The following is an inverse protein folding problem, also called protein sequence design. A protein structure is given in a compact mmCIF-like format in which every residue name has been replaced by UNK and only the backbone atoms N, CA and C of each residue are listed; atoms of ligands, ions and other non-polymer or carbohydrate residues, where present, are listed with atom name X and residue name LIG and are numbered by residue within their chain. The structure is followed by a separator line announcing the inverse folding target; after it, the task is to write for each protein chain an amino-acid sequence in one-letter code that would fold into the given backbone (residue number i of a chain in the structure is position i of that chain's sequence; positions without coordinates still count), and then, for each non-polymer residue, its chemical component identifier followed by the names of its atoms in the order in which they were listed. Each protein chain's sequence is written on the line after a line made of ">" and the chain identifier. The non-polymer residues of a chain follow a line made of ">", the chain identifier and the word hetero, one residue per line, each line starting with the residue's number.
data_IF_747755866299
#
_entry.id   IF_747755866299
#
_cell.length_a   1.000
_cell.length_b   1.000
_cell.length_c   1.000
_cell.angle_alpha   90.00
_cell.angle_beta   90.00
_cell.angle_gamma   90.00
#
_symmetry.space_group_name_H-M   'P 1'
#
loop_
_entity.id
_entity.type
_entity.pdbx_description
1 polymer ?
#
# COMPACT_ATOMS: atom_id res chain seq x y z
N UNK A 1 7.95 11.64 -14.06
CA UNK A 1 7.69 11.25 -15.26
C UNK A 1 6.19 12.12 -15.67
N UNK A 2 5.92 12.24 -16.75
CA UNK A 2 4.68 13.16 -17.22
C UNK A 2 3.43 12.39 -17.11
N UNK A 3 3.30 11.17 -17.01
CA UNK A 3 2.07 10.02 -17.11
C UNK A 3 1.66 10.48 -15.32
N UNK A 4 2.48 10.57 -14.43
CA UNK A 4 2.39 9.86 -13.15
C UNK A 4 2.40 11.63 -12.41
N UNK A 5 3.01 12.47 -12.52
CA UNK A 5 2.63 14.22 -12.05
C UNK A 5 3.92 14.05 -10.48
N UNK A 6 2.80 14.61 -9.55
CA UNK A 6 3.83 14.93 -8.46
C UNK A 6 3.89 13.43 -7.85
N UNK A 7 3.05 12.40 -7.77
CA UNK A 7 3.02 11.17 -6.90
C UNK A 7 3.54 9.97 -7.77
N UNK A 8 4.89 10.16 -8.93
CA UNK A 8 5.49 8.93 -9.25
C UNK A 8 6.78 9.18 -8.58
N UNK A 9 7.34 9.93 -7.95
CA UNK A 9 8.07 10.28 -7.08
C UNK A 9 7.91 8.85 -5.63
N UNK A 10 6.68 8.63 -5.61
CA UNK A 10 6.05 7.23 -4.62
C UNK A 10 5.66 5.82 -4.97
N UNK A 11 6.06 6.04 -6.55
CA UNK A 11 6.22 4.39 -6.46
C UNK A 11 7.53 3.50 -6.38
N UNK A 12 8.49 4.74 -6.24
CA UNK A 12 10.00 4.33 -5.82
C UNK A 12 10.57 4.83 -4.28
N UNK A 13 11.15 3.77 -3.75
CA UNK A 13 11.91 4.00 -2.21
C UNK A 13 12.09 5.59 -1.92
N UNK A 14 11.50 6.31 -1.18
CA UNK A 14 11.60 8.05 -0.72
C UNK A 14 12.99 7.99 -0.94
N UNK A 15 14.00 7.13 0.30
CA UNK A 15 15.26 8.02 0.59
C UNK A 15 16.45 7.48 -0.37
N UNK A 16 15.86 6.32 -1.47
CA UNK A 16 17.07 5.97 -2.38
C UNK A 16 17.87 7.01 -3.03
N UNK A 17 19.07 7.05 -3.20
CA UNK A 17 19.98 7.21 -4.24
C UNK A 17 19.68 6.65 -5.47
N UNK A 18 18.65 6.99 -6.13
CA UNK A 18 18.08 6.23 -7.54
C UNK A 18 20.00 6.38 -8.37
N UNK A 19 20.43 5.76 -8.72
CA UNK A 19 21.61 6.15 -9.73
C UNK A 19 21.16 6.61 -11.39
N UNK A 20 21.26 7.13 -12.09
CA UNK A 20 21.14 8.32 -13.01
C UNK A 20 21.13 6.95 -14.16
N UNK A 21 21.86 6.06 -14.28
CA UNK A 21 22.02 4.63 -15.06
C UNK A 21 20.62 3.79 -14.94
N UNK A 22 20.43 3.97 -13.93
CA UNK A 22 19.07 2.72 -13.51
C UNK A 22 17.93 2.96 -14.58
N UNK A 23 17.87 2.01 -15.35
CA UNK A 23 16.61 1.65 -15.84
C UNK A 23 15.67 0.90 -15.71
N UNK A 24 14.61 0.61 -16.67
CA UNK A 24 13.26 -0.69 -15.90
C UNK A 24 14.26 -1.64 -16.11
N UNK A 25 15.43 -2.34 -17.41
CA UNK A 25 16.11 -3.22 -17.38
C UNK A 25 17.12 -4.15 -16.48
N UNK A 26 17.63 -2.74 -15.85
CA UNK A 26 18.42 -3.06 -14.51
C UNK A 26 18.04 -3.03 -13.11
N UNK A 27 16.40 -2.66 -12.99
CA UNK A 27 15.64 -2.45 -11.86
C UNK A 27 16.01 -3.40 -10.49
N UNK A 28 16.46 -4.63 -11.19
CA UNK A 28 16.71 -5.34 -9.86
C UNK A 28 17.96 -4.94 -8.88
N UNK A 29 18.74 -4.30 -9.68
CA UNK A 29 19.66 -3.78 -8.89
C UNK A 29 19.58 -2.06 -7.69
N UNK A 30 18.49 -1.84 -7.57
CA UNK A 30 17.66 -1.29 -6.87
C UNK A 30 17.79 -1.29 -6.37
N UNK A 31 17.33 -2.39 -5.43
CA UNK A 31 17.40 -3.13 -3.88
C UNK A 31 18.67 -4.18 -3.62
N UNK A 32 20.25 -4.16 -3.85
CA UNK A 32 20.92 -5.35 -3.94
C UNK A 32 20.58 -6.23 -3.06
N UNK A 33 20.37 -5.94 -1.71
CA UNK A 33 20.08 -7.21 -0.85
C UNK A 33 18.51 -7.78 -1.04
N UNK A 34 18.27 -7.60 -1.84
CA UNK A 34 16.77 -8.28 -2.41
C UNK A 34 16.44 -8.90 -3.53
N UNK A 35 17.03 -9.77 -3.72
CA UNK A 35 17.43 -11.29 -5.00
C UNK A 35 16.18 -11.04 -5.63
N UNK A 36 14.71 -11.02 -5.14
CA UNK A 36 13.70 -11.61 -5.58
C UNK A 36 12.98 -10.49 -6.84
N UNK A 37 13.41 -9.64 -6.98
CA UNK A 37 13.31 -8.45 -7.81
C UNK A 37 13.54 -9.37 -9.54
N UNK A 38 11.90 -9.20 -10.01
CA UNK A 38 11.50 -9.66 -11.05
C UNK A 38 11.38 -8.85 -11.66
N UNK A 39 11.90 -8.12 -13.17
CA UNK A 39 12.48 -7.31 -13.85
C UNK A 39 11.29 -7.01 -14.71
N UNK A 40 10.75 -8.18 -15.29
CA UNK A 40 9.15 -8.10 -16.01
C UNK A 40 8.33 -7.94 -15.41
N UNK A 41 7.95 -8.28 -14.20
CA UNK A 41 7.11 -8.04 -12.88
C UNK A 41 6.91 -6.32 -13.11
N UNK A 42 8.33 -5.84 -13.07
CA UNK A 42 7.99 -4.57 -12.49
C UNK A 42 7.94 -3.80 -13.71
N UNK A 43 8.04 -4.26 -14.92
CA UNK A 43 7.29 -3.46 -16.31
C UNK A 43 6.26 -3.93 -16.40
N UNK A 44 5.46 -4.90 -16.46
CA UNK A 44 4.01 -5.14 -16.27
C UNK A 44 3.49 -4.14 -15.58
N UNK A 45 3.87 -3.98 -14.01
CA UNK A 45 3.10 -2.72 -13.38
C UNK A 45 3.26 -1.65 -13.75
N UNK A 46 4.25 -1.18 -14.53
CA UNK A 46 4.76 0.13 -14.76
C UNK A 46 3.94 0.67 -15.53
N UNK A 47 3.58 -0.48 -16.82
CA UNK A 47 2.64 -0.35 -18.10
C UNK A 47 1.43 -0.39 -17.86
N UNK A 48 1.10 -1.00 -16.41
CA UNK A 48 -0.44 -1.09 -15.91
C UNK A 48 -0.53 0.57 -15.53
N UNK A 49 -0.20 0.92 -14.39
CA UNK A 49 0.07 1.91 -13.60
C UNK A 49 -0.55 3.29 -14.96
N UNK A 50 1.04 3.03 -15.60
CA UNK A 50 0.70 4.14 -16.79
C UNK A 50 -0.58 4.37 -17.71
N UNK A 51 -0.84 3.11 -18.22
CA UNK A 51 -1.97 3.04 -19.43
C UNK A 51 -3.06 2.96 -18.56
N UNK A 52 -3.44 2.51 -17.34
CA UNK A 52 -4.39 3.25 -15.96
C UNK A 52 -4.31 4.90 -16.14
N UNK A 53 -3.61 5.39 -15.54
CA UNK A 53 -3.19 7.05 -15.94
C UNK A 53 -3.50 8.05 -17.16
N UNK A 54 -2.68 6.97 -18.67
CA UNK A 54 -3.13 7.69 -19.56
C UNK A 54 -4.49 7.44 -20.20
N UNK A 55 -5.34 6.61 -19.78
CA UNK A 55 -7.00 6.55 -19.90
C UNK A 55 -7.81 7.94 -18.98
N UNK A 56 -7.09 8.20 -18.10
CA UNK A 56 -7.78 9.15 -17.10
C UNK A 56 -8.60 8.68 -16.41
N UNK A 57 -7.74 7.71 -15.66
CA UNK A 57 -8.26 7.20 -14.54
C UNK A 57 -7.28 7.43 -12.89
N UNK A 58 -7.80 7.67 -12.34
CA UNK A 58 -7.54 7.92 -10.87
C UNK A 58 -6.60 6.79 -10.32
N UNK A 59 -5.36 6.64 -10.62
CA UNK A 59 -3.96 5.69 -9.62
C UNK A 59 -4.04 5.57 -8.58
N UNK A 60 -4.03 7.32 -8.10
CA UNK A 60 -3.43 7.41 -6.83
C UNK A 60 -4.10 8.35 -6.20
N UNK A 61 -4.62 8.30 -4.45
CA UNK A 61 -4.97 9.02 -4.00
C UNK A 61 -4.37 9.32 -2.36
N UNK A 62 -4.50 10.80 -2.53
CA UNK A 62 -4.12 11.62 -1.54
C UNK A 62 -5.02 10.41 0.18
N UNK A 63 -4.48 10.52 1.11
CA UNK A 63 -5.26 10.07 2.31
C UNK A 63 -5.56 11.21 3.56
N UNK A 64 -4.68 12.05 3.55
CA UNK A 64 -4.69 12.69 4.05
C UNK A 64 -5.16 14.48 3.38
N UNK A 65 -5.88 15.31 3.46
CA UNK A 65 -6.25 16.41 3.46
C UNK A 65 -5.57 17.72 3.40
N UNK A 66 -5.78 18.38 2.39
CA UNK A 66 -4.65 19.76 2.32
C UNK A 66 -3.81 20.46 3.48
N UNK A 67 -4.92 20.56 4.65
CA UNK A 67 -4.94 21.18 5.60
C UNK A 67 -4.03 20.15 6.68
N UNK A 68 -4.21 19.04 6.69
CA UNK A 68 -3.54 18.33 7.49
C UNK A 68 -2.14 18.04 6.73
N UNK A 69 -1.71 18.22 5.62
CA UNK A 69 -0.27 18.72 5.04
C UNK A 69 0.26 19.52 5.36
N UNK A 70 -0.57 20.81 5.37
CA UNK A 70 -0.01 22.02 5.46
C UNK A 70 0.42 22.10 6.86
N UNK A 71 -0.24 21.47 8.15
CA UNK A 71 0.36 20.76 9.77
C UNK A 71 1.41 20.31 9.72
N UNK A 72 1.71 19.00 8.95
CA UNK A 72 2.07 18.02 8.76
C UNK A 72 2.66 17.95 7.28
N UNK A 73 3.65 18.22 6.82
CA UNK A 73 4.44 18.09 5.57
C UNK A 73 4.81 16.97 4.90
N UNK A 74 5.05 16.11 6.23
CA UNK A 74 5.76 14.75 6.10
C UNK A 74 4.28 13.81 5.25
N UNK A 75 2.97 14.14 6.13
CA UNK A 75 2.02 13.58 5.01
C UNK A 75 1.80 14.06 3.74
N UNK A 76 2.66 14.65 3.22
CA UNK A 76 2.36 14.45 1.38
C UNK A 76 3.28 13.44 1.14
N UNK A 77 3.96 12.65 1.99
CA UNK A 77 5.21 11.24 1.02
C UNK A 77 4.53 10.29 2.26
N UNK A 78 2.68 10.36 1.82
CA UNK A 78 2.10 9.09 2.37
C UNK A 78 1.08 8.98 1.02
N UNK A 79 -0.01 7.77 0.88
CA UNK A 79 -0.83 7.34 -0.35
C UNK A 79 -1.32 6.32 -0.62
N UNK A 80 -2.09 6.56 -1.16
CA UNK A 80 -2.48 4.69 -1.95
C UNK A 80 -2.50 4.54 -3.14
N UNK A 81 -1.91 3.32 -4.24
CA UNK A 81 -2.24 2.93 -5.59
C UNK A 81 -3.33 2.32 -5.69
N UNK A 82 -4.40 2.75 -6.42
CA UNK A 82 -5.64 1.80 -6.67
C UNK A 82 -5.13 0.85 -7.95
N UNK A 83 -5.31 -0.51 -7.75
CA UNK A 83 -5.42 -0.95 -8.68
C UNK A 83 -6.91 -1.98 -8.87
N UNK A 84 -7.46 -1.26 -9.56
CA UNK A 84 -9.09 -1.60 -9.70
C UNK A 84 -9.52 -2.93 -9.87
N UNK A 85 -9.84 -3.62 -9.59
CA UNK A 85 -10.53 -5.14 -10.02
C UNK A 85 -12.18 -4.53 -10.91
N UNK A 86 -13.24 -5.50 -10.10
CA UNK A 86 -14.25 -5.33 -10.69
C UNK A 86 -15.28 -4.50 -9.81
N UNK A 87 -16.33 -3.40 -10.42
CA UNK A 87 -16.75 -2.56 -9.57
C UNK A 87 -18.30 -3.50 -8.45
N UNK A 88 -17.95 -2.87 -7.21
CA UNK A 88 -18.00 -2.79 -6.12
C UNK A 88 -18.04 -4.16 -5.37
N UNK A 89 -16.42 -4.79 -6.35
CA UNK A 89 -15.43 -6.34 -5.63
C UNK A 89 -14.94 -5.87 -4.22
N UNK A 90 -15.30 -6.95 -3.26
CA UNK A 90 -14.20 -7.08 -2.11
C UNK A 90 -12.79 -5.93 -2.53
N UNK A 91 -12.26 -5.38 -1.22
CA UNK A 91 -11.01 -4.61 -1.29
C UNK A 91 -9.73 -5.77 -0.17
N UNK A 92 -8.85 -5.22 -0.73
CA UNK A 92 -7.37 -5.46 0.11
C UNK A 92 -6.65 -4.18 -0.35
N UNK A 93 -6.00 -4.14 1.43
CA UNK A 93 -5.27 -3.11 1.52
C UNK A 93 -3.55 -3.72 1.98
N UNK A 94 -2.64 -3.47 0.73
CA UNK A 94 -1.60 -4.41 0.47
C UNK A 94 -0.18 -3.42 1.30
N UNK A 95 0.53 -4.00 2.12
CA UNK A 95 1.27 -3.28 2.47
C UNK A 95 2.62 -3.58 2.62
N UNK A 96 4.10 -3.15 1.75
CA UNK A 96 5.57 -3.02 1.60
C UNK A 96 6.15 -3.64 2.61
N UNK A 97 6.91 -4.47 2.54
CA UNK A 97 8.53 -4.51 3.48
C UNK A 97 9.00 -2.87 3.21
N UNK A 98 10.43 -3.23 4.39
CA UNK A 98 10.71 -1.98 4.41
C UNK A 98 11.32 -1.59 5.57
N UNK A 99 11.28 -2.49 6.44
CA UNK A 99 11.57 -2.63 7.88
C UNK A 99 11.55 -1.33 8.65
N UNK A 100 10.49 -0.19 8.52
CA UNK A 100 9.83 0.65 8.76
C UNK A 100 10.84 1.94 8.29
N UNK A 101 11.72 1.73 7.30
CA UNK A 101 13.11 2.64 7.19
C UNK A 101 12.71 3.27 6.23
N UNK A 102 11.92 2.44 4.53
CA UNK A 102 11.25 2.61 3.70
C UNK A 102 10.09 1.38 3.09
N UNK A 103 9.72 2.28 1.72
CA UNK A 103 8.35 1.24 1.32
C UNK A 103 9.17 0.74 -0.25
N UNK A 104 9.09 -0.62 -0.18
CA UNK A 104 9.07 -1.28 -1.21
C UNK A 104 8.32 -1.71 -1.95
N UNK A 105 7.45 -0.69 -2.11
CA UNK A 105 6.30 -1.05 -2.70
C UNK A 105 6.06 -1.43 -4.35
N UNK A 106 7.15 -1.03 -5.32
CA UNK A 106 6.70 -1.47 -6.69
C UNK A 106 7.25 -3.04 -6.82
N UNK A 107 8.44 -3.27 -5.74
CA UNK A 107 9.07 -4.92 -5.44
C UNK A 107 8.39 -5.85 -4.96
N UNK A 108 7.45 -5.05 -3.91
CA UNK A 108 6.56 -6.19 -3.15
C UNK A 108 5.06 -5.98 -2.79
N UNK A 109 4.30 -4.53 -2.46
CA UNK A 109 2.69 -4.59 -2.28
C UNK A 109 2.52 -4.75 -4.02
N UNK A 110 2.92 -3.91 -4.60
CA UNK A 110 2.66 -3.63 -6.18
C UNK A 110 2.38 -4.94 -6.85
N UNK A 111 3.73 -5.56 -7.09
CA UNK A 111 2.93 -7.29 -7.63
C UNK A 111 1.75 -7.75 -6.84
N UNK A 112 1.22 -7.67 -5.79
CA UNK A 112 0.23 -8.66 -5.12
C UNK A 112 -1.03 -7.83 -5.47
N UNK A 113 -1.20 -6.38 -5.48
CA UNK A 113 -2.26 -5.75 -5.85
C UNK A 113 -2.30 -5.65 -6.95
N UNK A 114 -1.44 -5.87 -7.97
CA UNK A 114 -1.89 -6.40 -9.14
C UNK A 114 -2.06 -7.77 -9.76
N UNK A 115 -2.18 -8.29 -8.97
CA UNK A 115 -2.31 -9.82 -9.12
C UNK A 115 -3.71 -9.77 -8.57
N UNK A 116 -4.28 -9.42 -7.56
CA UNK A 116 -5.24 -9.25 -7.07
C UNK A 116 -6.29 -8.26 -7.60
N UNK A 117 -6.02 -7.68 -7.92
CA UNK A 117 -7.23 -6.76 -9.34
C UNK A 117 -7.32 -7.73 -10.95
N UNK A 118 -6.54 -7.81 -11.20
CA UNK A 118 -6.48 -9.51 -11.97
C UNK A 118 -7.91 -10.37 -12.14
N UNK A 119 -8.07 -10.83 -10.90
CA UNK A 119 -8.54 -11.68 -9.94
C UNK A 119 -10.27 -11.20 -9.62
N UNK A 120 -10.28 -10.00 -10.02
CA UNK A 120 -10.97 -8.81 -9.85
C UNK A 120 -11.35 -7.92 -8.24
N UNK A 121 -10.74 -8.61 -7.61
CA UNK A 121 -10.62 -7.28 -5.90
C UNK A 121 -9.80 -6.31 -6.28
N UNK A 122 -10.50 -5.61 -5.75
CA UNK A 122 -10.24 -4.05 -5.72
C UNK A 122 -8.78 -4.08 -4.21
N UNK A 123 -7.69 -3.26 -5.22
CA UNK A 123 -6.27 -3.53 -4.29
C UNK A 123 -5.85 -2.50 -4.23
N UNK A 124 -5.73 -2.16 -2.98
CA UNK A 124 -4.94 -0.76 -2.72
C UNK A 124 -3.18 -1.09 -2.28
N UNK A 125 -2.24 -0.68 -2.53
CA UNK A 125 -1.47 -0.58 -2.16
C UNK A 125 -0.73 0.92 -1.23
N UNK A 126 -0.56 0.79 -0.01
CA UNK A 126 -0.11 1.42 0.85
C UNK A 126 1.00 1.95 0.68
N UNK A 127 1.46 3.22 0.35
CA UNK A 127 2.97 3.83 0.37
C UNK A 127 3.18 4.42 2.14
N UNK A 128 3.54 4.83 3.09
CA UNK A 128 3.61 4.80 4.30
C UNK A 128 4.85 5.59 4.73
N UNK A 129 4.70 6.46 5.48
CA UNK A 129 5.93 7.15 6.34
C UNK A 129 6.87 6.25 6.97
N UNK A 130 7.92 6.26 6.80
CA UNK A 130 8.85 5.65 7.81
C UNK A 130 8.47 6.46 9.64
N UNK A 131 8.53 5.11 9.93
CA UNK A 131 8.61 4.72 11.69
C UNK A 131 7.29 3.80 11.71
N UNK A 132 7.35 2.67 12.89
CA UNK A 132 6.32 1.78 13.04
C UNK A 132 5.08 2.50 13.47
N UNK A 133 5.34 3.24 14.38
CA UNK A 133 3.68 4.13 14.50
C UNK A 133 3.19 4.65 13.77
N UNK A 134 3.87 5.63 12.74
CA UNK A 134 3.80 6.33 11.97
C UNK A 134 3.04 5.52 10.64
N UNK A 135 3.61 4.49 10.47
CA UNK A 135 3.51 3.86 9.74
C UNK A 135 1.57 2.66 9.69
N UNK A 136 0.93 2.51 11.00
CA UNK A 136 0.17 2.16 11.59
C UNK A 136 -0.88 3.31 11.43
N UNK A 137 -0.83 4.43 11.75
CA UNK A 137 -1.23 5.62 11.64
C UNK A 137 -1.74 5.99 9.84
N UNK A 138 -1.04 5.76 9.08
CA UNK A 138 -1.07 6.26 8.00
C UNK A 138 -1.71 4.59 7.31
N UNK A 139 -1.96 3.56 7.79
CA UNK A 139 -2.41 2.04 7.03
C UNK A 139 -4.15 2.31 8.35
N UNK A 140 -3.83 3.15 9.23
CA UNK A 140 -5.28 3.60 9.88
C UNK A 140 -6.02 4.31 9.02
N UNK A 141 -5.05 5.48 9.17
CA UNK A 141 -6.06 6.47 7.76
C UNK A 141 -6.45 6.29 6.51
N UNK A 142 -5.77 5.57 5.46
CA UNK A 142 -6.00 4.67 4.37
C UNK A 142 -7.31 3.87 4.38
N UNK A 143 -7.44 2.99 5.82
CA UNK A 143 -8.58 1.99 6.01
C UNK A 143 -9.48 3.08 6.64
N UNK A 144 -9.61 4.35 6.98
CA UNK A 144 -10.83 5.34 7.26
C UNK A 144 -11.09 5.66 5.98
N UNK A 145 -10.00 6.62 4.87
CA UNK A 145 -10.93 6.99 3.85
C UNK A 145 -10.98 6.12 3.05
N UNK A 146 -10.80 4.81 2.79
CA UNK A 146 -11.40 3.85 1.82
C UNK A 146 -12.86 3.49 2.08
N UNK A 147 -13.12 3.46 3.68
CA UNK A 147 -14.76 3.38 3.79
C UNK A 147 -15.61 4.42 4.07
N UNK A 148 -15.12 6.05 3.67
CA UNK A 148 -15.22 7.21 3.66
C UNK A 148 -15.38 7.36 1.76
N UNK A 149 -14.73 6.94 1.21
CA UNK A 149 -14.75 7.16 -0.38
C UNK A 149 -15.67 5.94 -0.66
N UNK A 150 -15.93 4.85 -0.06
CA UNK A 150 -15.89 3.57 -0.71
C UNK A 150 -17.19 3.28 -1.84
N UNK A 151 -18.30 3.97 -1.79
CA UNK A 151 -19.43 4.23 -2.74
C UNK A 151 -18.79 5.42 -4.03
N UNK A 152 -17.90 6.50 -4.01
CA UNK A 152 -17.30 6.96 -4.57
C UNK A 152 -16.58 6.20 -5.59
N UNK A 153 -15.36 5.40 -5.21
CA UNK A 153 -14.57 4.53 -5.72
C UNK A 153 -15.31 3.36 -5.77
N UNK A 154 -16.91 3.32 -6.22
CA UNK A 154 -17.39 1.75 -6.31
C UNK A 154 -16.46 0.39 -5.95
N UNK A 155 -16.46 0.63 -4.61
CA UNK A 155 -15.45 -0.83 -4.27
C UNK A 155 -16.36 -1.43 -2.72
N UNK A 156 -16.06 -2.65 -1.99
CA UNK A 156 -16.63 -3.14 -1.29
C UNK A 156 -15.57 -3.26 -0.23
N UNK A 157 -15.28 -2.34 1.13
CA UNK A 157 -14.55 -2.86 2.25
C UNK A 157 -15.29 -3.73 3.29
N UNK A 158 -16.40 -4.34 3.01
CA UNK A 158 -17.02 -5.11 4.04
C UNK A 158 -16.23 -6.72 3.68
N UNK A 159 -15.90 -6.78 5.08
CA UNK A 159 -15.14 -8.30 5.32
C UNK A 159 -13.30 -8.09 4.33
N UNK A 160 -13.17 -6.72 4.00
CA UNK A 160 -12.05 -6.80 3.46
C UNK A 160 -10.84 -7.37 4.11
N UNK A 161 -9.48 -7.63 3.18
CA UNK A 161 -8.84 -8.46 3.85
C UNK A 161 -7.15 -6.73 3.69
N UNK A 162 -6.31 -7.10 4.94
CA UNK A 162 -5.16 -6.97 4.72
C UNK A 162 -3.64 -7.63 4.46
N UNK A 163 -2.97 -6.96 3.46
CA UNK A 163 -1.84 -7.76 3.44
C UNK A 163 -0.86 -7.61 3.35
N UNK A 164 0.06 -8.02 3.74
CA UNK A 164 1.95 -7.41 4.26
C UNK A 164 2.92 -8.17 3.96
N UNK A 165 4.18 -7.59 3.84
CA UNK A 165 5.28 -8.45 3.47
C UNK A 165 6.50 -7.60 5.10
N UNK A 166 6.99 -8.93 5.90
CA UNK A 166 8.15 -8.00 6.35
C UNK A 166 6.89 -7.09 7.51
N UNK A 167 7.65 -6.48 7.79
CA UNK A 167 7.51 -4.59 8.17
C UNK A 167 5.78 -4.45 7.89
N UNK A 168 5.33 -4.84 6.79
CA UNK A 168 4.17 -4.37 6.52
C UNK A 168 3.19 -6.01 6.72
N UNK A 169 3.91 -6.68 6.95
CA UNK A 169 3.12 -7.70 7.49
C UNK A 169 2.65 -7.70 8.94
N UNK A 170 3.77 -6.68 9.56
CA UNK A 170 3.65 -6.45 11.09
C UNK A 170 2.28 -5.78 11.64
N UNK A 171 2.51 -4.67 10.57
CA UNK A 171 1.62 -3.31 10.76
C UNK A 171 0.29 -3.82 10.07
N UNK A 172 0.16 -5.07 8.95
CA UNK A 172 -1.49 -5.39 8.51
C UNK A 172 -2.12 -6.18 10.23
N UNK A 173 -1.24 -6.87 10.42
CA UNK A 173 -1.46 -8.01 11.99
C UNK A 173 -1.82 -6.72 13.48
N UNK A 174 -1.01 -5.78 13.43
CA UNK A 174 -1.46 -5.23 14.78
C UNK A 174 -2.83 -4.06 14.47
N UNK A 175 -3.01 -3.62 12.96
CA UNK A 175 -4.17 -2.84 12.91
C UNK A 175 -5.51 -4.14 12.74
N UNK A 176 -5.10 -5.28 12.55
CA UNK A 176 -5.85 -6.25 12.82
C UNK A 176 -6.46 -6.55 14.04
N UNK A 177 -5.48 -6.63 15.11
CA UNK A 177 -5.45 -7.25 16.37
C UNK A 177 -6.18 -6.08 16.93
N UNK A 178 -5.83 -4.85 17.05
CA UNK A 178 -6.36 -3.50 17.23
C UNK A 178 -6.81 -2.37 17.47
N UNK A 179 -7.50 -2.72 16.31
CA UNK A 179 -8.08 -1.84 15.52
C UNK A 179 -7.72 -0.29 14.93
N UNK A 180 -7.93 0.67 14.19
CA UNK A 180 -8.05 1.61 13.94
C UNK A 180 -7.87 2.85 14.87
N UNK A 181 -8.67 3.03 15.86
CA UNK A 181 -9.13 3.95 16.69
C UNK A 181 -7.38 3.78 17.96
N UNK A 182 -7.26 2.68 18.12
CA UNK A 182 -5.26 2.43 18.60
C UNK A 182 -4.59 3.58 17.72
N UNK A 183 -4.91 3.94 16.62
CA UNK A 183 -3.63 4.58 15.41
C UNK A 183 -4.36 5.93 15.02
N UNK A 184 -5.11 6.36 16.30
CA UNK A 184 -5.35 7.82 15.94
C UNK A 184 -6.70 8.01 14.91
N UNK A 185 -7.71 7.32 14.05
CA UNK A 185 -8.60 6.92 13.36
C UNK A 185 -10.29 7.14 14.28
N UNK A 186 -11.21 7.09 13.79
CA UNK A 186 -12.41 6.38 14.26
C UNK A 186 -12.05 5.04 14.60
N UNK A 187 -13.28 4.42 15.41
CA UNK A 187 -13.50 2.78 14.93
C UNK A 187 -13.95 2.31 13.56
N UNK A 188 -13.29 1.94 12.65
CA UNK A 188 -13.86 1.50 11.86
C UNK A 188 -13.60 -0.48 11.84
N UNK A 189 -14.56 -0.99 10.98
CA UNK A 189 -14.44 -2.56 11.70
C UNK A 189 -13.11 -3.29 11.02
N UNK A 190 -12.59 -4.40 11.86
CA UNK A 190 -11.70 -5.11 11.57
C UNK A 190 -11.52 -5.68 10.39
N UNK A 191 -10.32 -6.03 9.82
CA UNK A 191 -10.06 -6.65 8.40
C UNK A 191 -11.16 -8.07 8.86
N UNK A 192 -11.50 -8.89 7.84
CA UNK A 192 -11.82 -10.02 7.57
C UNK A 192 -10.58 -10.73 8.10
N UNK A 193 -9.82 -10.64 7.47
CA UNK A 193 -8.10 -11.84 7.29
C UNK A 193 -7.34 -10.78 7.51
N UNK A 194 -6.38 -11.20 8.12
CA UNK A 194 -4.85 -10.69 7.19
C UNK A 194 -3.70 -11.61 7.04
N UNK A 195 -3.42 -11.41 5.97
CA UNK A 195 -1.96 -12.40 4.68
C UNK A 195 -0.41 -11.61 5.39
N UNK A 196 -0.10 -12.07 6.19
CA UNK A 196 1.33 -12.10 6.43
C UNK A 196 2.34 -12.87 5.73
N UNK A 197 3.16 -11.98 4.97
CA UNK A 197 4.70 -13.11 3.98
C UNK A 197 6.37 -12.71 5.24
N UNK A 198 6.63 -13.18 5.12
CA UNK A 198 7.94 -13.59 5.59
C UNK A 198 8.26 -12.93 6.52
N UNK A 199 7.52 -13.12 7.80
CA UNK A 199 7.55 -12.90 8.72
C UNK A 199 6.27 -13.20 9.34
N UNK A 200 6.83 -13.12 11.20
CA UNK A 200 5.13 -13.97 12.02
C UNK A 200 5.39 -12.77 12.83
N UNK A 201 4.03 -13.01 13.71
CA UNK A 201 3.38 -12.34 15.30
C UNK A 201 4.38 -13.13 16.15
N UNK A 202 5.21 -11.95 16.57
CA UNK A 202 5.93 -12.45 18.39
C UNK A 202 4.86 -12.68 19.04
N UNK A 203 3.76 -11.91 19.23
CA UNK A 203 2.84 -12.34 20.19
C UNK A 203 1.18 -11.99 20.01
N UNK A 204 0.76 -13.12 20.28
CA UNK A 204 -0.78 -13.28 20.12
C UNK A 204 -1.50 -12.72 20.91
N UNK A 205 -2.40 -11.68 20.70
CA UNK A 205 -3.27 -10.81 21.77
C UNK A 205 -4.76 -11.88 22.23
N UNK A 206 -5.39 -12.81 20.99
CA UNK A 206 -6.91 -13.29 21.18
C UNK A 206 -7.41 -12.32 20.47
N UNK A 207 -6.92 -11.37 19.54
CA UNK A 207 -8.07 -10.04 19.41
C UNK A 207 -7.52 -10.17 17.54
N UNK A 208 -6.26 -11.32 17.24
CA UNK A 208 -6.43 -11.12 15.98
C UNK A 208 -7.86 -12.02 14.98
N UNK A 209 -8.13 -11.03 13.63
CA UNK A 209 -8.58 -12.05 12.78
C UNK A 209 -8.23 -13.27 12.36
N UNK A 210 -8.51 -14.01 11.71
CA UNK A 210 -8.40 -15.10 11.12
C UNK A 210 -6.58 -14.71 9.69
N UNK A 211 -5.85 -14.91 10.52
CA UNK A 211 -4.18 -15.00 10.35
C UNK A 211 -3.38 -15.82 9.62
N UNK A 212 -2.67 -15.75 8.34
CA UNK A 212 -2.36 -16.94 7.24
C UNK A 212 -1.11 -16.05 7.15
#
# INVERSE_FOLDING_TARGET
>A
DEAFGNYGRLIFPVDMRISNDLTLENISSILPWYSEINTDKTVEIVNYLRNEAESGRQIFYDIYSDSEKADDPEKQNTGIFFFKGNDNAKSAVVNAGGGFVYVAGIHDSFPHALELSKKGYNAFALIYRPGAQTACEDLARAIAFLYEHSAELNIDMTDYSLWGGSAGARMAAWLGSYGTSTFGEKTYPKPASVIMQYTGLSQVTGMEPPTY
#
